data_IF_373082396114
#
_entry.id   IF_373082396114
#
_cell.length_a   1.000
_cell.length_b   1.000
_cell.length_c   1.000
_cell.angle_alpha   90.00
_cell.angle_beta   90.00
_cell.angle_gamma   90.00
#
_symmetry.space_group_name_H-M   'P 1'
#
loop_
_entity.id
_entity.type
_entity.pdbx_description
1 polymer ?
#
# COMPACT_ATOMS: atom_id res chain seq x y z
N UNK A 1 -22.39 -22.51 -7.47
CA UNK A 1 -21.62 -21.10 -7.02
C UNK A 1 -21.09 -20.72 -8.08
N UNK A 2 -21.03 -19.32 -8.49
CA UNK A 2 -20.38 -18.64 -9.66
C UNK A 2 -19.37 -19.12 -9.74
N UNK A 3 -19.09 -19.19 -11.04
CA UNK A 3 -17.52 -19.65 -11.47
C UNK A 3 -16.39 -18.84 -11.00
N UNK A 4 -15.37 -19.11 -10.17
CA UNK A 4 -14.18 -17.85 -9.56
C UNK A 4 -13.58 -17.59 -10.61
N UNK A 5 -13.61 -16.02 -10.98
CA UNK A 5 -12.80 -15.66 -12.10
C UNK A 5 -11.78 -15.53 -11.57
N UNK A 6 -10.66 -15.92 -12.93
CA UNK A 6 -8.80 -15.97 -12.73
C UNK A 6 -8.59 -14.35 -13.82
N UNK A 7 -7.72 -14.19 -13.36
CA UNK A 7 -6.87 -13.27 -14.26
C UNK A 7 -6.88 -13.93 -15.60
N UNK A 8 -6.71 -13.02 -16.68
CA UNK A 8 -7.09 -13.60 -18.10
C UNK A 8 -5.86 -13.37 -18.67
N UNK A 9 -4.72 -12.95 -18.33
CA UNK A 9 -3.37 -12.50 -18.77
C UNK A 9 -2.02 -12.65 -17.66
N UNK A 10 -0.82 -12.72 -17.78
CA UNK A 10 0.09 -12.99 -17.05
C UNK A 10 0.28 -11.14 -16.86
N UNK A 11 -0.23 -10.26 -17.82
CA UNK A 11 0.22 -8.94 -17.40
C UNK A 11 -0.53 -8.07 -16.75
N UNK A 12 -2.28 -8.91 -16.56
CA UNK A 12 -3.05 -8.72 -15.92
C UNK A 12 -2.73 -9.12 -14.16
N UNK A 13 -2.21 -10.14 -14.37
CA UNK A 13 -1.27 -10.86 -12.83
C UNK A 13 -0.68 -9.74 -12.38
N UNK A 14 0.82 -9.17 -13.08
CA UNK A 14 1.49 -8.13 -12.73
C UNK A 14 0.80 -6.91 -12.08
N UNK A 15 0.33 -6.39 -13.16
CA UNK A 15 -0.30 -5.15 -12.54
C UNK A 15 -1.19 -4.73 -11.87
N UNK A 16 -2.06 -5.93 -11.58
CA UNK A 16 -3.61 -5.69 -10.30
C UNK A 16 -2.42 -6.32 -9.26
N UNK A 17 -1.22 -7.35 -9.03
CA UNK A 17 -0.64 -7.02 -8.08
C UNK A 17 0.33 -6.26 -7.91
N UNK A 18 0.92 -5.64 -8.54
CA UNK A 18 1.74 -4.79 -8.32
C UNK A 18 1.08 -3.33 -7.52
N UNK A 19 -0.21 -3.11 -8.47
CA UNK A 19 -1.16 -1.97 -7.73
C UNK A 19 -1.59 -2.14 -6.62
N UNK A 20 -2.00 -3.52 -6.14
CA UNK A 20 -2.01 -3.58 -4.77
C UNK A 20 -0.68 -3.14 -3.86
N UNK A 21 0.14 -2.99 -4.00
CA UNK A 21 1.69 -2.86 -3.49
C UNK A 21 2.01 -1.05 -3.61
N UNK A 22 1.72 -1.01 -5.16
CA UNK A 22 2.15 0.77 -5.27
C UNK A 22 0.82 1.26 -4.59
N UNK A 23 1.14 2.46 -3.61
CA UNK A 23 -0.10 2.91 -3.18
C UNK A 23 0.15 4.41 -2.53
N UNK A 24 -0.11 4.56 -1.76
CA UNK A 24 -0.10 6.11 -1.11
C UNK A 24 1.15 5.66 0.01
N UNK A 25 1.57 4.49 0.14
CA UNK A 25 2.72 3.97 1.18
C UNK A 25 3.84 4.88 0.02
N UNK A 26 3.93 4.44 -0.94
CA UNK A 26 5.03 4.70 -1.98
C UNK A 26 5.21 5.49 -2.49
N UNK A 27 4.64 7.11 -2.64
CA UNK A 27 4.13 7.94 -2.84
C UNK A 27 4.22 9.11 -1.94
N UNK A 28 4.26 8.73 -0.61
CA UNK A 28 4.15 9.48 0.68
C UNK A 28 5.12 9.19 1.55
N UNK A 29 4.58 7.75 2.30
CA UNK A 29 5.17 7.40 3.60
C UNK A 29 7.07 7.02 2.72
N UNK A 30 7.04 6.19 1.74
CA UNK A 30 8.47 6.37 1.59
C UNK A 30 9.75 7.45 1.61
N UNK A 31 9.24 8.36 0.77
CA UNK A 31 9.63 9.85 0.78
C UNK A 31 9.90 10.46 2.37
N UNK A 32 8.69 10.26 2.96
CA UNK A 32 8.89 10.58 4.07
C UNK A 32 9.94 10.00 5.37
N UNK A 33 9.49 8.65 5.17
CA UNK A 33 10.51 7.89 5.78
C UNK A 33 12.05 7.97 5.65
N UNK A 34 12.15 8.08 3.84
CA UNK A 34 13.37 8.18 3.97
C UNK A 34 13.96 9.79 4.14
N UNK A 35 13.53 11.00 4.01
CA UNK A 35 13.49 12.32 4.59
C UNK A 35 14.13 12.34 5.94
N UNK A 36 13.62 11.40 7.20
CA UNK A 36 14.10 11.21 8.32
C UNK A 36 14.87 10.39 8.53
N UNK A 37 15.31 9.64 7.53
CA UNK A 37 16.26 8.25 8.00
C UNK A 37 17.53 8.42 7.03
N UNK A 38 18.18 9.58 6.52
CA UNK A 38 19.36 9.43 6.04
C UNK A 38 19.10 9.35 4.62
N UNK A 39 18.08 9.36 4.09
CA UNK A 39 18.25 9.66 2.21
C UNK A 39 18.59 8.39 1.92
N UNK A 40 19.81 8.38 0.93
CA UNK A 40 20.18 6.92 0.29
C UNK A 40 20.85 6.23 1.03
N UNK A 41 21.09 6.34 2.09
CA UNK A 41 21.63 5.47 3.42
C UNK A 41 20.26 4.62 3.23
N UNK A 42 19.26 5.08 4.06
CA UNK A 42 18.04 4.34 3.97
C UNK A 42 17.42 3.43 3.00
N UNK A 43 17.65 3.93 1.93
CA UNK A 43 17.24 3.47 0.72
C UNK A 43 17.89 2.27 0.31
N UNK A 44 19.13 2.11 0.91
CA UNK A 44 19.77 0.82 0.49
C UNK A 44 19.51 0.13 1.86
N UNK A 45 19.32 0.13 3.14
CA UNK A 45 19.15 -0.36 3.58
C UNK A 45 17.51 -0.95 3.72
N UNK A 46 16.92 -0.46 2.98
CA UNK A 46 15.28 -0.62 2.50
C UNK A 46 15.43 -1.88 1.81
N UNK A 47 15.99 -1.61 0.65
CA UNK A 47 16.73 -2.78 -0.30
C UNK A 47 17.08 -4.05 0.13
N UNK A 48 17.76 -4.33 1.26
CA UNK A 48 18.21 -5.36 1.99
C UNK A 48 16.98 -5.90 2.49
N UNK A 49 16.36 -4.93 3.14
CA UNK A 49 14.78 -5.75 3.93
C UNK A 49 13.79 -6.09 3.13
N UNK A 50 13.85 -5.61 1.96
CA UNK A 50 12.44 -5.90 0.43
C UNK A 50 12.89 -7.53 0.47
N UNK A 51 14.51 -7.81 0.41
CA UNK A 51 14.88 -9.32 0.03
C UNK A 51 15.06 -9.69 1.03
N UNK A 52 14.91 -9.79 2.18
CA UNK A 52 15.09 -10.74 3.46
C UNK A 52 13.33 -11.05 3.96
N UNK A 53 12.79 -9.87 3.86
CA UNK A 53 11.29 -10.11 4.45
C UNK A 53 10.56 -9.83 3.27
N UNK A 54 10.74 -8.95 2.61
CA UNK A 54 9.43 -8.77 1.44
C UNK A 54 9.53 -9.65 0.53
N UNK A 55 10.09 -10.18 -0.13
CA UNK A 55 10.19 -11.50 -1.42
C UNK A 55 9.87 -12.74 -0.56
N UNK A 56 10.55 -12.93 0.79
CA UNK A 56 10.03 -14.62 1.21
C UNK A 56 8.54 -14.29 1.95
N UNK A 57 8.13 -13.32 2.48
CA UNK A 57 6.64 -12.86 2.97
C UNK A 57 5.73 -12.91 2.06
N UNK A 58 5.89 -12.31 0.84
CA UNK A 58 5.30 -12.46 -0.73
C UNK A 58 4.98 -13.63 -1.33
N UNK A 59 6.14 -14.22 -1.30
CA UNK A 59 5.82 -15.56 -1.50
C UNK A 59 5.51 -16.94 -0.95
N UNK A 60 5.11 -16.73 0.61
CA UNK A 60 4.21 -17.48 1.25
C UNK A 60 3.05 -17.25 1.24
N UNK A 61 2.53 -15.77 0.54
CA UNK A 61 1.24 -15.48 0.65
C UNK A 61 0.64 -16.21 -1.26
N UNK A 62 1.94 -15.70 -1.75
CA UNK A 62 1.36 -16.90 -3.34
C UNK A 62 0.82 -18.15 -3.21
N UNK A 63 1.80 -19.04 -2.60
CA UNK A 63 1.66 -19.93 -2.15
C UNK A 63 0.68 -20.16 -2.13
N UNK A 64 0.29 -20.00 -0.36
CA UNK A 64 -1.34 -20.46 0.06
C UNK A 64 -2.08 -19.84 -0.82
N UNK A 65 -2.33 -18.84 -1.66
CA UNK A 65 -3.47 -18.21 -2.07
C UNK A 65 -3.89 -19.07 -3.47
N UNK A 66 -2.77 -19.67 -3.75
CA UNK A 66 -2.64 -19.94 -5.17
C UNK A 66 -3.10 -21.34 -5.03
N UNK A 67 -2.77 -22.07 -3.71
CA UNK A 67 -2.78 -23.89 -4.13
C UNK A 67 -4.38 -23.73 -3.30
N UNK A 68 -4.96 -22.61 -2.13
CA UNK A 68 -6.02 -23.02 -1.72
C UNK A 68 -7.03 -22.62 -3.00
N UNK A 69 -6.74 -21.58 -3.52
CA UNK A 69 -7.80 -21.27 -5.02
C UNK A 69 -9.35 -21.02 -3.99
N UNK A 70 -9.50 -19.94 -3.49
CA UNK A 70 -10.48 -19.47 -2.19
C UNK A 70 -9.87 -18.38 -1.59
N UNK A 71 -10.88 -17.38 -0.79
CA UNK A 71 -10.77 -16.67 -0.22
C UNK A 71 -9.34 -17.06 1.24
N UNK A 72 -8.93 -16.21 1.97
CA UNK A 72 -8.15 -16.04 2.43
C UNK A 72 -7.96 -17.48 3.70
N UNK A 73 -9.20 -17.12 4.46
CA UNK A 73 -10.08 -18.06 5.12
C UNK A 73 -9.66 -19.49 5.17
N UNK A 74 -10.90 -19.83 3.72
CA UNK A 74 -10.37 -21.60 2.97
C UNK A 74 -9.22 -21.59 2.77
N UNK A 75 -8.22 -20.79 2.37
CA UNK A 75 -6.74 -21.48 1.76
C UNK A 75 -6.11 -21.43 2.67
N UNK A 76 -6.43 -21.19 3.78
CA UNK A 76 -5.63 -21.63 4.92
C UNK A 76 -6.32 -22.95 6.00
N UNK A 77 -7.63 -23.07 5.78
CA UNK A 77 -8.21 -24.17 6.23
C UNK A 77 -7.74 -25.33 5.86
N UNK A 78 -7.79 -25.32 3.97
CA UNK A 78 -7.18 -26.48 2.97
C UNK A 78 -5.85 -26.64 2.86
N UNK A 79 -5.11 -25.96 3.28
CA UNK A 79 -3.65 -26.20 3.42
C UNK A 79 -3.12 -27.23 4.96
N UNK A 80 -4.19 -26.92 5.49
CA UNK A 80 -4.29 -26.68 7.26
C UNK A 80 -4.92 -28.37 7.34
N UNK A 81 -5.71 -28.54 6.40
CA UNK A 81 -6.32 -29.68 6.59
C UNK A 81 -7.49 -29.88 7.49
N UNK A 82 -8.10 -28.42 7.93
CA UNK A 82 -8.38 -28.37 9.53
C UNK A 82 -8.85 -27.33 9.27
N UNK A 83 -9.98 -26.84 10.84
CA UNK A 83 -10.28 -25.44 10.52
C UNK A 83 -9.12 -24.50 11.45
N UNK A 84 -8.35 -25.34 12.28
CA UNK A 84 -7.87 -23.87 13.28
C UNK A 84 -6.63 -23.02 12.80
N UNK A 85 -6.19 -23.03 11.77
CA UNK A 85 -5.57 -22.04 10.92
C UNK A 85 -6.63 -21.03 10.14
N UNK A 86 -7.83 -21.21 9.95
CA UNK A 86 -8.56 -20.26 9.11
C UNK A 86 -8.58 -18.68 10.09
N UNK A 87 -8.46 -18.79 11.20
CA UNK A 87 -8.41 -17.32 12.01
C UNK A 87 -7.71 -16.09 11.48
N UNK A 88 -6.18 -16.86 10.74
CA UNK A 88 -5.75 -16.26 9.87
C UNK A 88 -6.36 -15.02 8.40
N UNK A 89 -7.23 -15.80 8.02
CA UNK A 89 -7.44 -15.24 6.66
C UNK A 89 -8.63 -14.57 7.18
N UNK A 90 -9.22 -14.47 8.01
CA UNK A 90 -10.62 -13.59 9.00
C UNK A 90 -9.50 -12.49 9.08
N UNK A 91 -8.95 -12.84 10.16
CA UNK A 91 -8.03 -11.43 10.36
C UNK A 91 -7.29 -10.72 9.48
N UNK A 92 -6.46 -11.09 8.84
CA UNK A 92 -6.51 -10.70 6.98
C UNK A 92 -7.14 -9.85 6.65
N UNK A 93 -8.63 -10.37 6.17
CA UNK A 93 -10.15 -9.55 6.22
C UNK A 93 -10.35 -8.60 6.78
N UNK A 94 -10.43 -8.76 8.38
CA UNK A 94 -10.53 -7.34 9.23
C UNK A 94 -9.43 -6.41 8.94
N UNK A 95 -8.40 -7.19 9.50
CA UNK A 95 -7.26 -6.19 8.94
C UNK A 95 -7.44 -4.81 7.33
N UNK A 96 -7.62 -5.62 6.36
CA UNK A 96 -7.69 -5.46 5.39
C UNK A 96 -9.06 -4.27 5.30
N UNK A 97 -10.46 -4.48 5.92
CA UNK A 97 -11.79 -3.56 6.08
C UNK A 97 -11.42 -2.62 6.87
N UNK A 98 -10.59 -2.65 7.95
CA UNK A 98 -10.27 -1.57 8.74
C UNK A 98 -9.09 -0.59 8.03
N UNK A 99 -8.46 -0.90 7.24
CA UNK A 99 -7.21 -0.08 6.86
C UNK A 99 -8.16 0.50 5.52
N UNK A 100 -8.73 -0.06 4.49
CA UNK A 100 -9.85 0.12 3.14
C UNK A 100 -10.78 1.46 4.07
N UNK A 101 -11.24 1.55 5.57
CA UNK A 101 -11.90 2.42 6.15
C UNK A 101 -11.08 3.83 6.30
N UNK A 102 -9.69 3.52 6.75
CA UNK A 102 -9.21 4.72 7.20
C UNK A 102 -8.44 5.63 6.13
N UNK A 103 -8.08 4.42 5.02
CA UNK A 103 -7.37 4.64 4.03
C UNK A 103 -8.20 5.53 2.67
N UNK A 104 -9.48 5.19 3.02
CA UNK A 104 -10.69 6.20 1.66
C UNK A 104 -11.14 7.33 2.48
N UNK A 105 -10.63 7.88 3.64
CA UNK A 105 -10.46 8.94 4.17
C UNK A 105 -9.71 9.83 3.24
N UNK A 106 -8.22 9.35 3.61
CA UNK A 106 -7.23 9.78 2.96
C UNK A 106 -6.91 10.49 1.49
N UNK A 107 -7.65 8.98 0.97
CA UNK A 107 -7.85 8.87 -0.82
C UNK A 107 -9.08 9.93 -1.24
N UNK A 108 -10.18 10.21 -0.35
CA UNK A 108 -11.33 11.12 -0.34
C UNK A 108 -10.30 12.49 -0.72
N UNK A 109 -9.78 12.51 0.75
CA UNK A 109 -9.29 13.94 0.53
C UNK A 109 -8.21 14.30 -0.62
N UNK A 110 -7.31 13.35 -1.05
CA UNK A 110 -7.01 13.13 -2.37
C UNK A 110 -7.98 13.68 -3.36
N UNK A 111 -8.72 13.08 -3.81
CA UNK A 111 -9.74 13.45 -4.83
C UNK A 111 -10.93 14.69 -4.55
N UNK A 112 -10.74 15.40 -3.57
CA UNK A 112 -10.86 16.53 -3.41
C UNK A 112 -9.75 17.51 -3.74
N UNK A 113 -8.63 17.57 -3.42
CA UNK A 113 -7.66 18.38 -3.52
C UNK A 113 -7.61 17.84 -5.58
N UNK A 114 -7.95 16.95 -5.90
CA UNK A 114 -7.21 16.97 -7.48
C UNK A 114 -8.93 18.04 -8.24
N UNK A 115 -9.95 17.51 -7.33
CA UNK A 115 -10.77 18.64 -7.99
C UNK A 115 -10.70 20.25 -7.53
N UNK A 116 -10.37 20.56 -6.29
CA UNK A 116 -9.62 21.89 -6.26
C UNK A 116 -8.41 22.33 -6.59
N UNK A 117 -7.61 21.52 -7.18
CA UNK A 117 -6.68 21.89 -8.36
C UNK A 117 -7.31 22.06 -9.65
N UNK A 118 -8.22 21.10 -10.02
CA UNK A 118 -9.19 21.66 -11.14
C UNK A 118 -9.85 22.79 -11.31
N UNK A 119 -9.90 23.54 -10.07
CA UNK A 119 -11.11 24.76 -10.08
C UNK A 119 -10.02 25.89 -10.04
N UNK A 120 -8.43 25.44 -9.69
CA UNK A 120 -7.83 27.02 -8.93
C UNK A 120 -8.11 27.43 -7.12
N UNK A 121 -8.05 26.09 -6.93
CA UNK A 121 -8.80 26.58 -5.34
C UNK A 121 -7.66 26.43 -4.28
N UNK A 122 -6.33 25.43 -4.83
CA UNK A 122 -5.04 25.09 -4.09
C UNK A 122 -4.11 25.81 -3.94
N UNK A 123 -4.12 27.22 -4.95
CA UNK A 123 -3.12 28.42 -5.29
C UNK A 123 -3.11 29.17 -4.39
N UNK A 124 -2.27 29.53 -3.15
CA UNK A 124 -2.33 30.95 -2.67
C UNK A 124 -0.82 30.80 -1.51
N UNK A 125 -0.35 31.63 -0.66
CA UNK A 125 0.68 31.31 0.22
C UNK A 125 0.54 30.11 1.18
N UNK A 126 1.25 29.91 2.28
CA UNK A 126 1.68 28.91 2.91
C UNK A 126 0.74 29.10 3.88
N UNK A 127 0.06 29.85 4.75
CA UNK A 127 -0.80 30.35 5.43
C UNK A 127 -1.98 29.58 4.94
N UNK A 128 -2.26 30.23 3.80
CA UNK A 128 -3.67 29.82 3.28
C UNK A 128 -4.19 28.57 2.51
N UNK A 129 -2.16 27.98 2.35
CA UNK A 129 -2.81 25.98 1.94
C UNK A 129 -2.78 25.79 3.15
N UNK A 130 -2.32 25.93 4.26
CA UNK A 130 -2.72 25.49 5.67
C UNK A 130 -3.79 25.37 5.92
N UNK A 131 -4.49 26.87 6.45
CA UNK A 131 -5.90 27.35 6.44
C UNK A 131 -6.40 26.49 5.77
N UNK A 132 -6.43 26.42 4.54
CA UNK A 132 -7.71 25.23 3.76
C UNK A 132 -7.54 23.54 4.30
N UNK A 133 -6.38 22.78 4.24
CA UNK A 133 -6.47 22.39 5.04
C UNK A 133 -7.19 21.45 5.94
N UNK A 134 -6.40 22.48 7.01
CA UNK A 134 -7.16 22.32 8.64
C UNK A 134 -8.77 23.05 8.63
N UNK A 135 -9.56 23.62 7.87
CA UNK A 135 -10.83 23.68 7.58
C UNK A 135 -11.20 22.60 6.82
N UNK A 136 -10.95 22.56 5.96
CA UNK A 136 -11.35 21.27 4.58
C UNK A 136 -11.45 19.80 5.66
N UNK A 137 -10.21 19.58 6.41
CA UNK A 137 -10.31 17.78 7.03
C UNK A 137 -10.79 18.25 8.40
N UNK A 138 -11.22 19.12 9.35
CA UNK A 138 -12.32 19.06 10.35
C UNK A 138 -13.75 19.26 9.73
N UNK A 139 -14.40 19.48 8.96
CA UNK A 139 -15.13 19.76 8.35
C UNK A 139 -16.50 18.65 8.66
N UNK A 140 -17.51 18.73 8.92
CA UNK A 140 -18.19 16.94 9.09
C UNK A 140 -19.28 16.81 8.03
N UNK A 141 -18.81 17.41 6.85
CA UNK A 141 -19.97 16.93 6.00
C UNK A 141 -18.91 16.96 4.49
N UNK A 142 -18.34 17.73 4.50
CA UNK A 142 -17.27 17.15 3.18
C UNK A 142 -16.56 16.34 2.97
N UNK A 143 -15.46 15.73 4.20
CA UNK A 143 -14.60 14.31 3.75
C UNK A 143 -15.46 13.05 3.94
N UNK A 144 -16.38 13.31 4.78
CA UNK A 144 -17.10 12.10 4.79
C UNK A 144 -17.70 11.82 2.99
N UNK A 145 -18.30 13.40 2.79
CA UNK A 145 -19.13 12.86 1.28
C UNK A 145 -17.65 11.98 0.46
N UNK A 146 -16.45 12.62 0.07
CA UNK A 146 -15.38 12.39 -0.64
C UNK A 146 -14.65 11.04 0.03
N UNK A 147 -15.05 10.81 1.14
CA UNK A 147 -14.83 9.15 1.28
C UNK A 147 -15.79 8.33 1.10
N UNK A 148 -16.64 8.93 1.05
CA UNK A 148 -18.07 7.79 0.31
C UNK A 148 -17.76 7.60 -0.78
N UNK A 149 -17.59 8.95 -1.72
CA UNK A 149 -17.46 8.75 -3.53
C UNK A 149 -16.57 7.92 -3.58
N UNK A 150 -15.23 7.98 -2.20
CA UNK A 150 -13.94 6.89 -2.85
C UNK A 150 -14.09 5.46 -2.75
N UNK A 151 -14.53 5.20 -1.68
CA UNK A 151 -15.37 3.79 -1.65
C UNK A 151 -16.53 3.52 -2.62
N UNK A 152 -17.38 4.49 -3.24
CA UNK A 152 -18.23 3.55 -4.09
C UNK A 152 -16.93 3.59 -5.94
N UNK A 153 -16.01 4.46 -5.65
CA UNK A 153 -15.59 4.26 -6.83
C UNK A 153 -14.96 2.79 -6.85
N UNK A 154 -14.32 2.88 -6.23
CA UNK A 154 -13.70 1.43 -5.95
C UNK A 154 -14.82 0.34 -5.88
N UNK A 155 -15.88 0.42 -4.99
CA UNK A 155 -16.88 -1.12 -5.03
C UNK A 155 -17.25 -1.22 -7.11
N UNK A 156 -17.47 -0.27 -7.24
CA UNK A 156 -17.61 0.14 -8.71
C UNK A 156 -16.71 -0.88 -10.12
N UNK A 157 -15.81 -0.31 -9.26
CA UNK A 157 -14.52 -1.62 -9.87
C UNK A 157 -14.77 -3.07 -9.91
N UNK A 158 -14.81 -2.70 -8.37
CA UNK A 158 -14.98 -4.62 -8.18
C UNK A 158 -15.79 -5.40 -8.03
N UNK A 159 -17.19 -4.56 -8.19
CA UNK A 159 -18.46 -5.65 -8.36
C UNK A 159 -18.78 -6.08 -9.70
N UNK A 160 -17.71 -5.57 -10.91
CA UNK A 160 -17.58 -5.96 -11.78
C UNK A 160 -16.64 -7.39 -12.13
N UNK A 161 -15.86 -7.87 -11.17
CA UNK A 161 -15.27 -9.29 -11.04
C UNK A 161 -14.58 -8.52 -11.15
N UNK A 162 -12.98 -10.06 -11.13
CA UNK A 162 -11.49 -10.44 -11.51
C UNK A 162 -11.19 -9.40 -12.66
N UNK A 163 -11.60 -10.35 -13.72
CA UNK A 163 -11.34 -10.12 -15.01
C UNK A 163 -11.87 -8.84 -15.83
N UNK A 164 -13.13 -8.61 -15.65
CA UNK A 164 -13.95 -7.41 -16.20
C UNK A 164 -13.60 -5.84 -15.62
N UNK A 165 -13.14 -6.05 -14.05
CA UNK A 165 -13.14 -5.18 -13.10
C UNK A 165 -11.59 -4.76 -12.64
N UNK A 166 -11.15 -5.47 -11.83
CA UNK A 166 -9.78 -5.40 -11.28
C UNK A 166 -9.05 -5.56 -12.45
N UNK A 167 -8.60 -6.73 -13.42
CA UNK A 167 -7.46 -6.84 -14.08
C UNK A 167 -7.65 -5.31 -15.21
N UNK A 168 -8.68 -5.01 -16.14
CA UNK A 168 -8.99 -4.51 -16.53
C UNK A 168 -9.09 -2.36 -16.10
N UNK A 169 -9.30 -2.67 -14.80
CA UNK A 169 -8.68 -1.12 -14.21
C UNK A 169 -6.95 -1.07 -13.92
N UNK A 170 -6.76 -1.79 -13.69
CA UNK A 170 -5.42 -2.06 -12.79
C UNK A 170 -4.34 -1.97 -14.71
N UNK A 171 -4.62 -2.66 -15.70
CA UNK A 171 -4.09 -2.43 -17.04
C UNK A 171 -4.09 -0.97 -17.78
N UNK A 172 -5.38 -0.07 -17.18
CA UNK A 172 -5.43 1.17 -17.32
C UNK A 172 -4.85 2.02 -16.36
N UNK A 173 -4.97 1.83 -15.00
CA UNK A 173 -4.11 2.81 -13.76
C UNK A 173 -3.15 2.61 -13.88
N UNK A 174 -2.26 1.46 -13.59
CA UNK A 174 -1.06 1.26 -13.19
C UNK A 174 -0.13 2.28 -14.24
N UNK A 175 -0.49 1.93 -15.75
CA UNK A 175 0.74 2.38 -16.68
C UNK A 175 0.28 4.48 -16.75
N UNK A 176 -0.71 4.84 -16.13
CA UNK A 176 -1.29 6.05 -15.95
C UNK A 176 -0.75 6.42 -14.90
N UNK A 177 -0.30 5.82 -13.86
CA UNK A 177 -0.01 6.46 -12.85
C UNK A 177 1.79 6.47 -13.01
N UNK A 178 1.95 5.64 -13.87
CA UNK A 178 3.76 5.76 -14.57
C UNK A 178 3.85 6.93 -15.39
N UNK A 179 3.18 6.97 -16.09
CA UNK A 179 3.69 8.28 -17.37
C UNK A 179 3.39 9.08 -16.71
N UNK A 180 2.24 9.48 -15.21
CA UNK A 180 1.85 10.80 -14.74
C UNK A 180 3.31 11.15 -13.92
N UNK A 181 3.19 9.84 -12.81
CA UNK A 181 4.60 9.70 -12.25
C UNK A 181 5.91 10.13 -12.70
N UNK A 182 6.26 10.16 -14.29
CA UNK A 182 7.45 9.97 -14.97
C UNK A 182 7.82 11.71 -15.04
N UNK A 183 6.51 12.33 -15.18
CA UNK A 183 6.20 13.92 -16.02
C UNK A 183 6.41 14.52 -14.74
N UNK A 184 6.11 14.10 -13.68
CA UNK A 184 6.07 15.30 -12.29
C UNK A 184 7.82 15.09 -11.93
N UNK A 185 8.19 13.94 -12.27
CA UNK A 185 10.01 13.53 -12.01
C UNK A 185 10.80 14.77 -12.73
N UNK A 186 10.33 14.66 -14.46
CA UNK A 186 10.99 15.24 -15.08
C UNK A 186 10.81 17.02 -14.73
N UNK A 187 9.74 17.45 -14.51
CA UNK A 187 9.79 18.61 -14.04
C UNK A 187 10.32 19.17 -13.18
N UNK A 188 10.13 18.03 -11.84
CA UNK A 188 10.79 18.32 -10.81
C UNK A 188 12.14 18.34 -10.68
N UNK A 189 12.71 17.72 -11.44
CA UNK A 189 13.72 17.13 -11.84
C UNK A 189 14.81 18.51 -12.61
N UNK A 190 13.70 19.23 -13.21
CA UNK A 190 14.63 20.22 -14.19
C UNK A 190 14.36 21.58 -13.14
N UNK A 191 13.94 21.76 -12.28
CA UNK A 191 14.08 23.35 -11.44
C UNK A 191 15.37 23.37 -11.11
N UNK A 192 15.83 24.81 -10.53
CA UNK A 192 17.08 25.48 -10.41
C UNK A 192 17.00 24.65 -8.98
N UNK A 193 18.92 24.50 -8.43
CA UNK A 193 18.46 23.48 -7.45
C UNK A 193 17.96 21.89 -6.90
N UNK A 194 17.51 21.90 -7.91
CA UNK A 194 17.22 20.43 -7.65
C UNK A 194 18.76 19.33 -7.52
N UNK A 195 19.65 19.72 -8.02
CA UNK A 195 20.30 18.75 -7.70
C UNK A 195 20.97 18.37 -6.32
N UNK A 196 20.58 19.27 -5.31
CA UNK A 196 20.65 18.80 -4.00
C UNK A 196 19.74 17.38 -3.51
N UNK A 197 18.60 17.95 -3.79
CA UNK A 197 17.47 16.66 -3.37
C UNK A 197 17.77 15.60 -4.64
N UNK A 198 18.66 15.37 -5.72
CA UNK A 198 18.90 14.25 -6.47
C UNK A 198 20.21 13.82 -5.58
N UNK A 199 21.21 14.60 -4.95
CA UNK A 199 22.15 13.66 -4.26
C UNK A 199 21.91 13.58 -3.16
N UNK A 200 21.02 14.17 -2.25
CA UNK A 200 20.17 13.42 -1.09
C UNK A 200 19.92 12.04 -1.34
N UNK A 201 19.28 11.47 -2.12
CA UNK A 201 18.73 10.00 -2.61
C UNK A 201 19.44 9.41 -3.23
N UNK A 202 20.61 9.36 -3.96
CA UNK A 202 21.96 8.94 -4.40
C UNK A 202 23.07 8.61 -3.94
N UNK A 203 23.79 9.44 -3.08
CA UNK A 203 25.01 9.89 -2.09
C UNK A 203 24.29 9.18 -1.33
N UNK A 204 25.12 7.94 -0.04
CA UNK A 204 24.40 7.45 0.96
C UNK A 204 25.45 7.95 2.00
N UNK A 205 25.23 8.59 3.05
CA UNK A 205 25.55 8.82 4.36
C UNK A 205 24.91 7.91 5.55
N UNK A 206 26.39 6.88 5.78
CA UNK A 206 25.98 6.02 6.41
C UNK A 206 26.65 6.87 8.27
N UNK A 207 26.47 7.91 8.12
CA UNK A 207 26.71 8.64 9.68
C UNK A 207 25.58 8.89 10.33
N UNK A 208 24.57 8.90 9.46
CA UNK A 208 23.09 9.12 10.08
C UNK A 208 22.33 7.62 10.17
N UNK A 209 22.81 6.51 9.98
CA UNK A 209 21.98 5.36 10.06
C UNK A 209 22.60 4.82 11.69
N UNK A 210 21.61 4.34 12.19
CA UNK A 210 21.47 3.83 13.59
C UNK A 210 20.32 2.59 13.79
N UNK A 211 20.78 2.11 14.85
CA UNK A 211 19.40 0.87 14.79
C UNK A 211 18.09 1.34 14.64
N UNK A 212 17.47 2.69 14.88
CA UNK A 212 16.12 3.04 14.78
C UNK A 212 15.90 3.07 12.87
N UNK A 213 17.09 3.26 12.39
CA UNK A 213 16.92 3.33 11.10
C UNK A 213 16.72 1.91 10.03
N UNK A 214 17.23 1.12 11.20
CA UNK A 214 17.11 -0.29 10.41
C UNK A 214 15.76 -0.74 10.29
N UNK A 215 15.06 -1.10 11.98
CA UNK A 215 13.47 -0.88 12.15
C UNK A 215 13.09 -0.15 11.14
N UNK A 216 13.35 0.82 11.09
CA UNK A 216 12.20 1.29 10.53
C UNK A 216 12.12 1.13 8.84
N UNK A 217 13.16 0.72 8.47
CA UNK A 217 13.43 0.73 7.02
C UNK A 217 12.80 -1.40 6.84
N UNK A 218 12.67 -2.10 7.79
CA UNK A 218 12.71 -3.03 8.02
C UNK A 218 10.77 -3.29 8.25
N UNK A 219 10.08 -1.80 9.12
CA UNK A 219 8.54 -1.87 8.88
C UNK A 219 7.94 -1.00 7.33
N UNK A 220 8.85 -0.52 6.88
CA UNK A 220 8.43 0.20 5.90
C UNK A 220 8.42 -0.43 4.64
N UNK A 221 9.09 -1.88 4.59
CA UNK A 221 9.39 -2.79 3.87
C UNK A 221 8.67 -3.73 3.87
N UNK A 222 7.86 -4.35 4.96
CA UNK A 222 6.87 -4.63 5.20
C UNK A 222 5.18 -4.08 4.78
N UNK A 223 5.20 -2.51 5.41
CA UNK A 223 4.24 -1.92 4.68
C UNK A 223 3.77 -1.87 3.36
N UNK A 224 4.73 -1.30 2.50
CA UNK A 224 5.03 -1.41 1.62
C UNK A 224 4.50 -2.13 0.59
N UNK A 225 5.23 -3.53 0.72
CA UNK A 225 4.36 -5.06 0.06
C UNK A 225 3.23 -5.17 0.49
N UNK A 226 2.58 -4.94 1.74
CA UNK A 226 1.25 -4.80 2.33
C UNK A 226 0.87 -6.72 2.56
N UNK A 227 2.30 -7.16 3.26
CA UNK A 227 2.35 -8.09 3.97
C UNK A 227 1.38 -8.58 5.02
N UNK A 228 0.63 -9.97 5.12
CA UNK A 228 -0.34 -9.92 6.65
C UNK A 228 -1.23 -9.67 7.08
N UNK A 229 -1.80 -9.09 5.16
CA UNK A 229 -3.06 -8.73 4.96
C UNK A 229 -4.10 -9.20 4.61
N UNK A 230 -3.96 -10.26 4.47
CA UNK A 230 -4.21 -11.94 2.98
C UNK A 230 -4.32 -11.01 1.53
N UNK A 231 -3.80 -9.90 1.42
CA UNK A 231 -4.16 -9.21 0.07
C UNK A 231 -3.32 -10.08 -1.35
N UNK A 232 -2.35 -10.69 -1.11
CA UNK A 232 -1.65 -10.92 -1.68
C UNK A 232 -1.94 -12.66 -2.10
N UNK A 233 -2.71 -13.35 -0.87
CA UNK A 233 -2.83 -14.76 -0.89
C UNK A 233 -4.25 -14.34 -1.41
N UNK A 234 -5.11 -13.67 -1.04
CA UNK A 234 -6.28 -13.27 -1.93
C UNK A 234 -6.23 -13.35 -3.96
N UNK A 235 -5.41 -12.36 -3.46
CA UNK A 235 -4.68 -12.43 -5.67
C UNK A 235 -4.12 -13.10 -6.27
N UNK A 236 -3.42 -13.82 -5.40
CA UNK A 236 -2.78 -15.37 -5.53
C UNK A 236 -3.71 -16.20 -6.32
N UNK A 237 -5.01 -16.62 -5.28
CA UNK A 237 -5.89 -17.63 -5.83
C UNK A 237 -6.68 -16.92 -6.80
N UNK A 238 -6.57 -16.15 -7.64
CA UNK A 238 -6.98 -15.83 -8.52
C UNK A 238 -5.80 -16.97 -10.06
N UNK A 239 -4.02 -16.57 -9.33
CA UNK A 239 -3.75 -17.00 -10.46
C UNK A 239 -3.85 -18.42 -11.05
N UNK A 240 -3.07 -18.60 -12.31
CA UNK A 240 -2.95 -19.81 -13.26
C UNK A 240 -2.07 -21.06 -12.54
N UNK A 241 -2.69 -22.33 -12.52
CA UNK A 241 -0.83 -23.26 -12.21
C UNK A 241 -0.01 -22.66 -12.63
N UNK A 242 -0.30 -21.99 -14.42
CA UNK A 242 1.18 -21.88 -15.13
C UNK A 242 1.59 -20.53 -14.61
N UNK A 243 1.18 -19.81 -13.83
CA UNK A 243 2.12 -18.43 -13.13
C UNK A 243 3.37 -19.07 -12.74
N UNK A 244 4.26 -18.51 -12.46
CA UNK A 244 5.69 -18.61 -11.76
C UNK A 244 5.89 -17.69 -10.85
N UNK A 245 5.32 -17.85 -9.11
CA UNK A 245 5.38 -17.37 -8.23
C UNK A 245 6.52 -16.57 -7.72
N UNK A 246 7.59 -17.26 -8.19
CA UNK A 246 9.40 -16.80 -7.61
C UNK A 246 9.68 -15.43 -9.11
N UNK A 247 8.92 -15.70 -10.38
CA UNK A 247 9.09 -14.01 -11.07
C UNK A 247 8.53 -13.10 -11.02
N UNK A 248 7.17 -13.77 -10.57
CA UNK A 248 5.73 -12.75 -10.52
C UNK A 248 6.37 -11.75 -9.00
N UNK A 249 6.67 -12.61 -8.33
CA UNK A 249 6.96 -11.76 -7.20
C UNK A 249 8.25 -11.05 -7.01
N UNK A 250 9.36 -11.17 -7.31
CA UNK A 250 10.23 -10.08 -8.27
C UNK A 250 9.83 -9.16 -8.56
N UNK A 251 9.08 -9.69 -9.95
CA UNK A 251 8.64 -8.65 -11.02
C UNK A 251 7.72 -7.52 -10.24
N UNK A 252 6.99 -8.01 -9.30
CA UNK A 252 6.19 -7.12 -8.35
C UNK A 252 7.19 -5.82 -7.69
N UNK A 253 7.88 -6.81 -6.60
CA UNK A 253 8.80 -6.13 -5.84
C UNK A 253 10.17 -5.19 -6.38
N UNK A 254 10.04 -5.11 -8.01
CA UNK A 254 10.80 -4.18 -8.34
C UNK A 254 10.08 -3.48 -9.12
N UNK A 255 8.93 -3.66 -9.23
CA UNK A 255 7.62 -2.12 -9.54
C UNK A 255 7.48 -1.48 -8.87
N UNK A 256 6.98 -2.20 -7.51
CA UNK A 256 6.55 -1.10 -6.18
C UNK A 256 8.12 -0.44 -5.58
N UNK A 257 9.29 -0.81 -5.94
CA UNK A 257 10.46 -0.07 -5.49
C UNK A 257 10.94 1.00 -6.78
N UNK A 258 10.86 0.62 -7.91
CA UNK A 258 11.15 1.63 -8.72
C UNK A 258 10.18 2.90 -8.85
N UNK A 259 8.68 2.68 -8.22
CA UNK A 259 8.02 3.73 -8.02
C UNK A 259 8.01 4.53 -7.15
N UNK A 260 8.54 3.92 -5.82
CA UNK A 260 9.18 4.15 -4.30
C UNK A 260 10.02 5.18 -4.71
N UNK A 261 11.34 4.97 -5.66
CA UNK A 261 12.41 5.97 -5.68
C UNK A 261 12.09 6.53 -6.94
N UNK A 262 11.09 6.75 -8.07
CA UNK A 262 11.07 7.88 -8.72
C UNK A 262 9.96 8.28 -7.79
N UNK A 263 8.70 8.29 -6.89
CA UNK A 263 8.16 9.21 -5.84
C UNK A 263 9.22 10.25 -5.19
N UNK A 264 10.10 9.55 -4.71
CA UNK A 264 11.95 10.11 -3.93
C UNK A 264 12.08 11.22 -4.82
N UNK A 265 12.11 11.26 -6.24
CA UNK A 265 12.99 11.93 -7.26
C UNK A 265 11.77 13.07 -8.04
N UNK A 266 10.76 12.76 -7.30
CA UNK A 266 9.79 13.78 -7.45
C UNK A 266 9.50 14.61 -6.63
N UNK A 267 9.75 14.50 -5.27
CA UNK A 267 9.51 14.83 -3.78
C UNK A 267 10.43 16.09 -3.54
N UNK A 268 12.18 15.33 -3.55
CA UNK A 268 13.19 15.85 -2.55
C UNK A 268 13.64 16.75 -3.71
N UNK A 269 13.79 16.48 -5.30
CA UNK A 269 14.46 17.47 -5.65
C UNK A 269 13.28 19.05 -5.92
N UNK A 270 12.39 19.01 -5.78
CA UNK A 270 11.37 20.00 -5.83
C UNK A 270 11.05 20.74 -4.38
N UNK A 271 11.44 19.89 -3.21
CA UNK A 271 11.19 20.41 -2.04
C UNK A 271 13.05 21.20 -1.64
N UNK A 272 13.77 20.51 -2.17
CA UNK A 272 15.38 20.87 -2.00
C UNK A 272 15.29 22.49 -2.85
N UNK A 273 15.12 22.32 -4.03
CA UNK A 273 14.94 23.84 -4.93
C UNK A 273 13.99 25.04 -4.34
N UNK A 274 13.22 24.89 -3.13
CA UNK A 274 12.75 26.18 -2.62
C UNK A 274 12.86 25.96 -1.21
N UNK A 275 14.47 25.14 -0.61
CA UNK A 275 14.83 24.78 0.87
C UNK A 275 14.12 24.36 1.87
N UNK A 276 13.19 23.97 1.27
CA UNK A 276 12.15 23.25 2.27
C UNK A 276 12.42 21.85 2.41
N UNK A 277 11.94 21.03 3.83
CA UNK A 277 12.40 20.37 4.35
C UNK A 277 11.60 19.20 4.28
N UNK A 278 11.43 17.61 3.52
CA UNK A 278 9.90 16.86 3.33
C UNK A 278 10.13 16.22 4.51
N UNK A 279 10.23 16.16 5.62
CA UNK A 279 9.75 15.45 6.79
C UNK A 279 8.85 15.39 7.42
N UNK A 280 7.78 16.37 7.16
CA UNK A 280 6.33 16.32 7.83
C UNK A 280 5.13 15.37 7.47
N UNK A 281 5.35 14.34 7.40
CA UNK A 281 4.20 13.24 8.28
C UNK A 281 3.39 13.53 6.83
N UNK A 282 1.66 13.24 7.24
CA UNK A 282 0.34 13.37 6.36
C UNK A 282 0.58 14.93 5.89
N UNK A 283 1.23 15.68 6.54
CA UNK A 283 0.80 17.19 6.10
C UNK A 283 2.07 17.34 4.70
N UNK A 284 2.40 16.65 4.37
CA UNK A 284 3.72 16.86 3.56
C UNK A 284 2.67 16.85 1.70
N UNK A 285 1.74 16.33 1.84
CA UNK A 285 0.93 15.96 0.61
C UNK A 285 0.11 16.90 0.49
N UNK A 286 -0.50 17.58 1.59
CA UNK A 286 -1.72 18.54 1.65
C UNK A 286 -1.51 20.05 1.88
N UNK A 287 -0.07 20.39 2.57
CA UNK A 287 0.15 21.63 2.93
C UNK A 287 1.72 21.61 2.41
N UNK A 288 2.50 20.89 2.37
CA UNK A 288 3.97 21.10 1.73
C UNK A 288 4.38 20.92 1.10
N UNK A 289 3.51 19.94 -0.05
CA UNK A 289 3.98 19.73 -1.35
C UNK A 289 3.13 20.79 -2.26
N UNK A 290 1.78 21.48 -1.90
CA UNK A 290 1.24 22.24 -2.40
C UNK A 290 2.29 24.00 -2.56
N UNK A 291 2.64 23.78 -1.52
CA UNK A 291 3.47 25.18 -1.20
C UNK A 291 4.67 25.23 -1.89
N UNK A 292 5.42 23.74 -1.94
CA UNK A 292 6.37 23.41 -2.84
C UNK A 292 6.19 23.88 -4.37
N UNK A 293 4.90 23.45 -4.78
CA UNK A 293 4.92 23.56 -6.46
C UNK A 293 4.91 25.60 -6.60
N UNK A 294 4.05 25.72 -5.67
CA UNK A 294 3.37 26.88 -6.12
C UNK A 294 4.87 27.84 -5.93
N UNK A 295 5.93 27.52 -5.23
CA UNK A 295 7.09 28.58 -4.78
C UNK A 295 7.94 28.16 -5.86
N UNK A 296 7.97 26.92 -5.95
CA UNK A 296 9.10 26.33 -7.49
C UNK A 296 8.85 26.92 -8.70
N UNK A 297 7.08 27.15 -9.12
CA UNK A 297 7.05 27.12 -10.29
C UNK A 297 6.37 28.51 -10.10
N UNK A 298 6.72 29.47 -9.27
CA UNK A 298 6.17 30.28 -9.41
C UNK A 298 6.27 31.60 -11.04
N UNK A 299 7.78 31.11 -11.24
CA UNK A 299 7.94 31.94 -12.47
C UNK A 299 7.24 31.65 -13.54
N UNK A 300 6.98 30.15 -13.54
CA UNK A 300 5.68 29.47 -14.59
C UNK A 300 4.38 28.79 -13.89
N UNK A 301 3.54 29.83 -13.50
CA UNK A 301 2.12 29.56 -13.30
C UNK A 301 1.54 28.42 -13.80
N UNK A 302 1.56 28.43 -15.11
CA UNK A 302 0.49 27.45 -15.65
C UNK A 302 0.97 26.32 -15.37
N UNK A 303 2.70 26.01 -15.16
CA UNK A 303 3.52 24.77 -15.24
C UNK A 303 2.83 24.58 -14.23
N UNK A 304 2.99 25.41 -12.86
CA UNK A 304 2.32 24.66 -11.40
C UNK A 304 1.15 23.78 -10.73
N UNK A 305 0.65 25.36 -12.15
CA UNK A 305 -1.57 24.37 -12.29
C UNK A 305 -1.16 23.06 -12.41
N UNK A 306 -0.73 23.04 -13.78
CA UNK A 306 -0.63 21.40 -14.20
C UNK A 306 -0.16 20.85 -13.42
N UNK A 307 0.92 20.81 -12.93
CA UNK A 307 2.15 19.75 -12.11
C UNK A 307 0.93 19.64 -10.76
N UNK A 308 0.09 20.18 -10.02
CA UNK A 308 -0.34 20.04 -8.96
C UNK A 308 -1.66 19.66 -9.59
N UNK A 309 -2.48 19.81 -10.44
CA UNK A 309 -3.81 19.03 -11.11
C UNK A 309 -3.06 17.06 -11.33
N UNK A 310 -1.77 16.77 -11.95
CA UNK A 310 -1.30 15.68 -12.38
C UNK A 310 -1.17 14.95 -10.95
N UNK A 311 -0.01 15.46 -9.95
CA UNK A 311 0.26 15.27 -9.13
C UNK A 311 -0.97 14.84 -8.15
N UNK A 312 -2.04 15.40 -7.65
CA UNK A 312 -3.17 14.76 -7.09
C UNK A 312 -3.98 13.92 -8.02
N UNK A 313 -4.00 13.73 -9.33
CA UNK A 313 -4.67 12.44 -10.54
C UNK A 313 -3.98 11.81 -9.91
N UNK A 314 -2.03 11.57 -10.14
CA UNK A 314 -1.60 10.54 -9.48
C UNK A 314 -1.98 10.15 -8.09
N UNK A 315 -2.22 11.03 -6.99
CA UNK A 315 -1.89 10.56 -5.50
C UNK A 315 -3.86 9.39 -5.66
N UNK A 316 -4.68 10.25 -6.35
CA UNK A 316 -6.21 9.14 -6.57
C UNK A 316 -5.85 7.97 -7.08
N UNK A 317 -5.09 8.00 -8.48
CA UNK A 317 -4.89 6.70 -8.99
C UNK A 317 -4.36 5.55 -8.03
N UNK A 318 -3.45 5.84 -7.49
CA UNK A 318 -2.59 5.17 -6.74
C UNK A 318 -3.13 4.81 -5.62
N UNK A 319 -3.75 5.81 -5.07
CA UNK A 319 -4.86 5.24 -3.80
C UNK A 319 -6.17 4.61 -4.47
N UNK A 320 -6.74 4.72 -5.57
CA UNK A 320 -7.23 3.37 -6.33
C UNK A 320 -7.06 2.59 -6.34
N UNK A 321 -5.77 1.86 -7.11
CA UNK A 321 -5.34 0.37 -7.04
C UNK A 321 -5.44 -0.17 -5.41
N UNK A 322 -5.14 0.40 -4.59
CA UNK A 322 -4.95 -0.26 -3.48
C UNK A 322 -5.91 -0.55 -2.80
N UNK A 323 -7.03 0.34 -2.73
CA UNK A 323 -8.10 -0.22 -2.08
C UNK A 323 -9.33 -0.86 -3.04
N UNK A 324 -8.85 -1.17 -4.22
CA UNK A 324 -9.55 -2.30 -5.58
C UNK A 324 -9.37 -3.66 -4.68
N UNK A 325 -7.72 -3.68 -4.42
CA UNK A 325 -7.57 -4.73 -3.75
C UNK A 325 -7.62 -5.20 -2.50
N UNK A 326 -7.52 -4.17 -1.47
CA UNK A 326 -8.52 -4.35 0.06
C UNK A 326 -10.08 -4.76 0.41
N UNK A 327 -10.60 -3.70 -0.67
CA UNK A 327 -12.08 -4.00 -1.15
C UNK A 327 -12.60 -5.04 -1.34
N UNK A 328 -11.85 -6.02 -2.50
CA UNK A 328 -11.60 -7.79 -2.92
C UNK A 328 -11.28 -8.38 -2.04
N UNK A 329 -10.76 -8.40 -1.01
CA UNK A 329 -10.47 -9.49 0.03
C UNK A 329 -11.65 -9.34 1.03
N UNK A 330 -12.33 -8.74 1.32
CA UNK A 330 -13.43 -8.76 1.93
C UNK A 330 -14.68 -9.10 1.14
N UNK A 331 -14.72 -8.58 -0.04
CA UNK A 331 -15.49 -9.17 -1.06
C UNK A 331 -15.67 -10.80 -1.28
N UNK A 332 -14.46 -10.78 -1.69
CA UNK A 332 -13.79 -12.81 -1.41
C UNK A 332 -14.34 -13.37 -0.16
N UNK A 333 -14.47 -12.39 0.87
CA UNK A 333 -14.37 -13.63 2.03
C UNK A 333 -16.38 -13.67 2.44
N UNK A 334 -16.31 -12.35 2.29
CA UNK A 334 -18.12 -12.31 2.49
C UNK A 334 -18.95 -12.92 1.27
N UNK A 335 -18.96 -12.99 -0.18
CA UNK A 335 -19.70 -13.97 -1.06
C UNK A 335 -19.00 -15.35 -0.80
N UNK A 336 -18.49 -15.65 -0.15
CA UNK A 336 -17.83 -17.22 -0.52
C UNK A 336 -18.11 -18.21 1.15
N UNK A 337 -18.08 -17.19 2.02
CA UNK A 337 -17.97 -17.58 3.59
C UNK A 337 -19.52 -17.77 3.45
N UNK A 338 -20.37 -16.71 3.47
CA UNK A 338 -21.94 -16.55 3.25
C UNK A 338 -22.75 -17.10 2.65
N UNK A 339 -22.04 -17.60 1.49
CA UNK A 339 -22.45 -18.36 0.03
C UNK A 339 -23.88 -17.51 -0.22
N UNK A 340 -23.03 -16.21 -0.33
CA UNK A 340 -24.31 -15.36 -1.40
C UNK A 340 -23.71 -15.07 -2.90
N UNK A 341 -24.49 -13.68 -3.32
CA UNK A 341 -23.72 -13.22 -4.52
C UNK A 341 -22.79 -12.55 -4.48
N UNK A 342 -21.84 -12.20 -5.18
CA UNK A 342 -20.29 -11.39 -5.26
C UNK A 342 -20.80 -9.70 -5.14
N UNK A 343 -22.06 -9.50 -5.91
CA UNK A 343 -22.53 -8.20 -5.68
C UNK A 343 -22.79 -7.97 -4.46
N UNK A 344 -23.70 -8.91 -3.78
CA UNK A 344 -23.86 -8.52 -2.14
C UNK A 344 -23.01 -8.55 -1.05
N UNK A 345 -22.09 -9.88 -1.86
CA UNK A 345 -21.02 -9.00 -0.80
C UNK A 345 -20.11 -8.33 -1.22
N UNK A 346 -19.68 -7.71 -2.31
CA UNK A 346 -19.20 -6.08 -2.21
C UNK A 346 -20.15 -5.10 -2.07
N UNK A 347 -21.20 -5.21 -1.76
CA UNK A 347 -22.30 -4.06 -1.06
C UNK A 347 -22.10 -4.54 0.59
N UNK A 348 -21.97 -5.62 0.95
CA UNK A 348 -21.73 -5.35 3.11
C UNK A 348 -20.52 -4.39 3.12
N UNK A 349 -19.52 -5.36 1.73
CA UNK A 349 -17.89 -4.76 2.51
C UNK A 349 -17.63 -3.29 2.41
N UNK A 350 -18.62 -2.62 1.12
CA UNK A 350 -18.90 -0.71 1.12
C UNK A 350 -19.50 -0.44 2.16
N UNK A 351 -20.13 -0.89 3.14
CA UNK A 351 -21.16 -0.66 4.03
C UNK A 351 -20.26 -0.74 5.10
N UNK A 352 -19.50 -1.91 5.54
CA UNK A 352 -18.55 -1.80 6.70
C UNK A 352 -17.82 -1.03 6.35
N UNK A 353 -16.80 -0.53 5.11
CA UNK A 353 -15.84 0.46 5.06
C UNK A 353 -16.38 1.91 4.84
N UNK A 354 -17.40 2.37 4.87
CA UNK A 354 -18.26 3.76 4.86
C UNK A 354 -18.28 4.16 5.52
N UNK A 355 -18.99 2.66 6.99
CA UNK A 355 -19.49 3.31 8.59
C UNK A 355 -17.86 3.13 8.94
N UNK A 356 -16.96 2.76 9.03
CA UNK A 356 -15.26 2.78 10.04
C UNK A 356 -14.97 4.28 9.07
N UNK A 357 -14.79 4.17 7.57
CA UNK A 357 -14.54 6.06 7.16
C UNK A 357 -15.30 6.95 7.31
N UNK A 358 -16.32 7.05 8.10
CA UNK A 358 -17.09 8.05 8.61
C UNK A 358 -16.78 8.40 10.07
N UNK A 359 -16.59 7.20 10.98
CA UNK A 359 -16.49 7.46 12.21
C UNK A 359 -14.83 7.88 11.73
N UNK A 360 -13.25 7.34 10.76
CA UNK A 360 -11.99 7.83 11.25
C UNK A 360 -12.00 9.11 10.51
N UNK A 361 -13.02 10.05 9.76
CA UNK A 361 -13.62 10.99 8.83
C UNK A 361 -14.11 12.24 10.08
N UNK A 362 -14.74 12.13 11.29
CA UNK A 362 -15.28 12.66 11.91
C UNK A 362 -14.42 12.77 13.02
N UNK A 363 -13.17 12.15 13.12
CA UNK A 363 -12.62 11.99 14.21
C UNK A 363 -11.56 13.26 13.54
N UNK A 364 -11.47 13.59 12.80
CA UNK A 364 -10.36 14.33 12.53
C UNK A 364 -10.48 16.01 12.68
N UNK A 365 -11.30 16.19 14.04
CA UNK A 365 -11.18 17.65 14.09
C UNK A 365 -12.64 17.91 14.51
N UNK A 366 -14.07 17.36 13.61
CA UNK A 366 -15.29 17.29 13.54
C UNK A 366 -15.95 16.93 14.98
N UNK A 367 -15.10 15.70 15.65
CA UNK A 367 -16.14 15.27 16.73
C UNK A 367 -14.93 14.74 17.34
N UNK A 368 -14.48 15.55 18.02
CA UNK A 368 -13.58 15.45 19.46
C UNK A 368 -13.18 14.69 20.03
N UNK A 369 -14.26 14.28 20.41
CA UNK A 369 -15.10 12.83 21.28
C UNK A 369 -14.12 11.39 20.96
N UNK A 370 -14.28 11.20 19.46
CA UNK A 370 -14.42 10.05 18.81
C UNK A 370 -12.63 9.59 18.54
N UNK A 371 -11.94 9.81 20.26
CA UNK A 371 -10.81 9.45 20.36
C UNK A 371 -10.29 8.42 21.40
N UNK A 372 -9.35 7.79 21.03
CA UNK A 372 -8.63 6.34 22.14
C UNK A 372 -7.93 6.53 22.62
N UNK A 373 -7.25 6.44 23.77
CA UNK A 373 -6.07 6.18 24.37
C UNK A 373 -5.14 8.15 23.88
N UNK A 374 -6.11 8.67 23.86
CA UNK A 374 -5.49 10.18 23.37
C UNK A 374 -5.03 10.34 22.23
N UNK A 375 -5.52 9.48 20.72
CA UNK A 375 -5.32 9.58 19.68
C UNK A 375 -6.85 9.50 19.22
N UNK A 376 -6.80 10.25 17.71
CA UNK A 376 -7.95 10.37 17.10
C UNK A 376 -8.47 8.94 16.50
N UNK A 377 -9.61 8.46 16.13
CA UNK A 377 -9.99 7.25 15.81
C UNK A 377 -9.43 6.67 14.57
N UNK A 378 -8.81 7.34 13.69
CA UNK A 378 -8.09 6.91 12.39
C UNK A 378 -6.74 6.89 12.77
N UNK A 379 -6.32 7.58 13.73
CA UNK A 379 -4.33 6.65 14.19
C UNK A 379 -5.10 5.81 14.67
N UNK A 380 -5.98 5.33 15.73
CA UNK A 380 -6.10 4.44 16.18
C UNK A 380 -6.51 3.02 15.38
N UNK A 381 -7.10 3.44 14.09
CA UNK A 381 -7.17 2.08 13.21
C UNK A 381 -5.71 1.46 12.26
N UNK A 382 -5.25 3.14 12.13
CA UNK A 382 -4.30 3.10 11.53
C UNK A 382 -2.61 2.02 12.38
N UNK A 383 -2.61 2.84 13.44
CA UNK A 383 -1.86 1.93 14.62
C UNK A 383 -2.15 0.34 15.07
N UNK A 384 -3.79 0.14 15.19
CA UNK A 384 -3.55 -1.49 15.35
C UNK A 384 -3.54 -2.22 14.03
N UNK A 385 -3.48 -1.59 12.83
CA UNK A 385 -3.32 -2.49 11.85
C UNK A 385 -2.10 -2.46 11.05
N UNK A 386 -1.58 -1.28 11.57
CA UNK A 386 0.19 -1.58 11.13
C UNK A 386 1.04 -2.05 11.71
N UNK A 387 0.63 -1.58 12.94
CA UNK A 387 1.42 -2.16 14.40
C UNK A 387 1.23 -3.55 14.39
N UNK A 388 -0.09 -4.18 14.51
CA UNK A 388 -0.33 -5.02 15.64
C UNK A 388 -0.52 -6.34 13.96
N UNK A 389 -1.98 -6.33 13.41
CA UNK A 389 -2.38 -6.76 13.02
C UNK A 389 -1.54 -7.57 11.82
N UNK A 390 -1.12 -6.54 10.85
CA UNK A 390 -0.31 -6.85 9.58
C UNK A 390 1.38 -7.27 10.24
N UNK A 391 2.01 -7.28 11.16
CA UNK A 391 2.78 -8.04 11.31
C UNK A 391 2.74 -9.26 12.37
N UNK A 392 1.77 -9.34 12.76
CA UNK A 392 1.38 -10.87 13.52
C UNK A 392 0.28 -11.79 12.49
N UNK A 393 -0.07 -11.11 11.85
CA UNK A 393 -0.01 -11.49 10.17
C UNK A 393 0.45 -12.64 9.62
N UNK A 394 1.83 -11.80 9.12
CA UNK A 394 2.85 -12.06 8.09
C UNK A 394 3.55 -12.99 8.94
N UNK A 395 4.01 -12.75 10.67
CA UNK A 395 4.82 -13.61 11.22
C UNK A 395 3.70 -15.04 11.20
N UNK A 396 2.73 -14.89 11.76
CA UNK A 396 2.02 -16.42 11.00
C UNK A 396 1.78 -16.79 10.15
N UNK A 397 1.74 -16.62 9.24
CA UNK A 397 2.10 -16.64 7.85
C UNK A 397 3.52 -17.49 7.62
N UNK A 398 4.38 -16.88 8.28
CA UNK A 398 5.76 -17.47 7.38
C UNK A 398 5.88 -18.76 8.66
N UNK A 399 5.45 -18.78 9.79
CA UNK A 399 5.15 -20.34 11.18
C UNK A 399 4.39 -21.03 10.08
N UNK A 400 3.21 -20.51 9.57
CA UNK A 400 2.48 -21.37 8.99
C UNK A 400 3.00 -22.30 7.89
N UNK A 401 3.21 -21.40 6.71
CA UNK A 401 4.11 -22.23 5.64
C UNK A 401 5.48 -22.60 5.87
N UNK A 402 6.44 -22.14 6.74
CA UNK A 402 7.42 -22.81 6.80
C UNK A 402 7.65 -23.95 7.80
N UNK A 403 7.03 -24.47 8.99
CA UNK A 403 6.63 -25.24 9.32
C UNK A 403 5.73 -26.33 9.64
N UNK A 404 4.33 -25.78 9.13
CA UNK A 404 2.84 -26.75 9.49
C UNK A 404 2.94 -26.94 8.62
N UNK A 405 3.34 -26.19 7.17
CA UNK A 405 2.62 -27.16 6.09
C UNK A 405 3.10 -28.00 5.30
N UNK A 406 3.02 -29.51 5.20
CA UNK A 406 4.39 -30.02 4.17
C UNK A 406 5.15 -29.24 3.94
N UNK A 407 6.39 -30.13 3.73
CA UNK A 407 7.33 -29.43 2.59
C UNK A 407 7.46 -29.41 1.45
N UNK A 408 6.88 -30.88 0.98
CA UNK A 408 5.83 -31.18 -0.14
C UNK A 408 5.66 -30.56 -0.88
N UNK A 409 4.91 -29.85 -0.12
CA UNK A 409 3.43 -29.53 -1.05
C UNK A 409 4.40 -27.72 -1.18
N UNK A 410 4.86 -27.30 -0.36
CA UNK A 410 5.43 -25.77 -0.69
C UNK A 410 6.74 -25.84 -1.78
N UNK A 411 7.31 -27.22 -1.88
CA UNK A 411 8.44 -26.92 -3.11
C UNK A 411 7.55 -27.34 -4.52
N UNK A 412 6.28 -28.06 -4.53
CA UNK A 412 5.71 -28.01 -5.19
C UNK A 412 4.74 -27.24 -6.26
N UNK A 413 4.40 -26.27 -5.13
CA UNK A 413 3.78 -24.95 -5.50
C UNK A 413 5.16 -24.08 -6.00
N UNK A 414 6.18 -24.08 -5.47
CA UNK A 414 7.15 -23.12 -5.31
C UNK A 414 7.71 -23.41 -6.79
N UNK A 415 7.90 -24.65 -7.53
CA UNK A 415 8.50 -25.18 -8.21
C UNK A 415 7.38 -25.46 -9.13
N UNK A 416 6.17 -25.32 -9.48
CA UNK A 416 5.19 -25.64 -10.38
C UNK A 416 5.72 -27.17 -10.61
N UNK A 417 5.11 -27.60 -9.68
CA UNK A 417 5.48 -29.33 -9.92
C UNK A 417 6.91 -29.59 -10.28
N UNK A 418 8.03 -28.73 -10.36
CA UNK A 418 8.94 -29.26 -10.45
C UNK A 418 9.42 -28.97 -12.32
N UNK A 419 8.28 -28.12 -12.52
CA UNK A 419 8.64 -27.71 -14.26
C UNK A 419 9.79 -26.52 -13.71
N UNK A 420 9.83 -25.53 -12.89
CA UNK A 420 10.89 -24.94 -12.75
C UNK A 420 11.91 -25.71 -11.75
N UNK A 421 13.36 -24.64 -11.73
CA UNK A 421 14.52 -25.10 -11.27
C UNK A 421 14.64 -24.68 -9.73
N UNK A 422 14.55 -25.59 -8.73
CA UNK A 422 14.56 -25.67 -7.49
C UNK A 422 15.19 -24.93 -6.79
N UNK A 423 16.41 -24.03 -7.15
CA UNK A 423 17.60 -23.92 -6.77
C UNK A 423 17.64 -22.83 -5.57
N UNK A 424 16.60 -21.40 -5.58
CA UNK A 424 16.44 -21.04 -4.47
C UNK A 424 15.04 -21.60 -3.13
N UNK A 425 14.91 -22.92 -3.57
CA UNK A 425 14.09 -23.54 -2.67
C UNK A 425 14.41 -23.76 -1.22
N UNK A 426 15.60 -23.97 -0.95
CA UNK A 426 16.46 -24.00 0.44
C UNK A 426 16.67 -22.78 0.99
N UNK A 427 16.61 -21.49 0.15
CA UNK A 427 17.23 -20.36 0.50
C UNK A 427 15.99 -19.91 1.21
N UNK A 428 14.55 -20.16 0.28
CA UNK A 428 13.47 -19.45 0.24
C UNK A 428 12.60 -20.01 1.80
N UNK A 429 12.98 -21.60 1.89
CA UNK A 429 12.44 -22.05 3.41
C UNK A 429 13.42 -21.67 4.57
N UNK A 430 14.68 -21.47 4.52
CA UNK A 430 15.53 -21.31 5.45
C UNK A 430 15.05 -19.53 6.14
N UNK A 431 15.01 -18.71 4.70
CA UNK A 431 14.12 -17.26 5.03
C UNK A 431 13.22 -17.01 6.03
N UNK A 432 11.68 -17.94 5.20
CA UNK A 432 10.70 -18.16 6.27
C UNK A 432 10.75 -18.57 7.39
N UNK A 433 11.50 -19.37 7.74
CA UNK A 433 11.29 -20.67 9.15
C UNK A 433 11.92 -19.52 9.94
N UNK A 434 13.29 -18.89 9.62
CA UNK A 434 14.31 -18.30 10.91
C UNK A 434 14.20 -16.63 10.70
N UNK A 435 14.94 -16.43 9.20
CA UNK A 435 14.90 -14.88 8.65
C UNK A 435 14.10 -13.87 8.93
N UNK A 436 12.97 -14.18 8.41
CA UNK A 436 12.04 -13.34 8.16
C UNK A 436 11.09 -12.99 9.65
N UNK A 437 10.45 -14.80 10.27
CA UNK A 437 10.15 -14.45 11.50
C UNK A 437 10.88 -13.38 12.90
N UNK A 438 12.53 -13.48 12.43
CA UNK A 438 12.74 -13.14 13.16
C UNK A 438 12.97 -11.71 13.42
N UNK A 439 13.32 -10.88 11.76
CA UNK A 439 13.04 -9.85 11.63
C UNK A 439 11.71 -8.82 11.83
N UNK A 440 10.48 -9.68 11.46
CA UNK A 440 8.99 -9.30 12.28
C UNK A 440 8.95 -9.12 13.75
N UNK A 441 9.68 -10.39 14.62
CA UNK A 441 9.64 -10.19 15.60
C UNK A 441 10.50 -8.90 16.23
N UNK A 442 11.87 -8.30 16.09
CA UNK A 442 12.47 -6.87 15.96
C UNK A 442 11.93 -5.92 15.79
N UNK A 443 10.97 -6.41 14.56
CA UNK A 443 9.94 -4.79 14.66
C UNK A 443 8.70 -5.04 15.47
N UNK A 444 8.24 -5.92 16.29
CA UNK A 444 6.96 -5.75 17.30
C UNK A 444 7.90 -5.16 18.84
N UNK A 445 9.48 -5.69 18.82
CA UNK A 445 9.49 -5.61 20.02
C UNK A 445 10.22 -4.02 19.99
N UNK A 446 10.54 -3.34 19.03
CA UNK A 446 10.82 -2.27 19.06
C UNK A 446 9.39 -1.02 18.84
N UNK A 447 8.00 -1.59 18.35
CA UNK A 447 6.91 -1.18 18.22
C UNK A 447 6.27 -0.66 19.65
N UNK A 448 6.67 -1.89 20.65
CA UNK A 448 6.21 -1.99 21.85
C UNK A 448 7.25 -1.52 23.07
N UNK A 449 8.27 -0.38 22.23
CA UNK A 449 9.28 0.10 23.01
C UNK A 449 10.18 -0.84 23.81
N UNK A 450 10.52 -2.04 23.59
CA UNK A 450 11.52 -2.96 23.98
C UNK A 450 12.48 -3.19 23.64
N UNK A 451 12.64 -2.19 22.56
CA UNK A 451 14.34 -1.93 22.09
C UNK A 451 14.18 -0.38 21.05
#
# INVERSE_FOLDING_TARGET
MENRGNFGSKLGVILATAGSAVGLGNIWRFPYMTGQNGGAAFILIYFVCIILLGLPGMLSEFIIGRHGASNAARAYKVLAGGKAWAFMGYMGAICSMIILGFYAVVAGWCLQYLYASIIGQVHGDAEFVKNYFVTFSSDPIQPVIWTIVFILLTHFVVVRGVRNGIEKASKILMPLLFILLLVIVVASCSLPGAGKGIEFLLKPDFSKVDENVLLEALGQAFFSLSLGTACLCTYASYFTRQTNLVKSASQIVIIDTVIAILAGLMIFPAAFSVGVNPDSGPSLIFITLPNVFNEAFAGMPAVGYVISILFYALLVLAALTSTISMHEIGTACFYEELKISRKSGAWIETIICCVIGVFCSLSQGAVPELSLFGKDFLTCCDNFTAQLLMPLGAFLTCLFLGWYVPKKLVHDEFTNNDTLKGRLFPVFLFMIRFVTPACIFLIFLHQFGVL
#
